data_IF_360494783806
#
_entry.id   IF_360494783806
#
_cell.length_a   1.000
_cell.length_b   1.000
_cell.length_c   1.000
_cell.angle_alpha   90.00
_cell.angle_beta   90.00
_cell.angle_gamma   90.00
#
_symmetry.space_group_name_H-M   'P 1'
#
loop_
_entity.id
_entity.type
_entity.pdbx_description
1 polymer ?
#
# COMPACT_ATOMS: atom_id res chain seq x y z
N UNK A 1 41.12 7.68 -32.90
CA UNK A 1 39.51 7.44 -33.08
C UNK A 1 38.79 6.26 -32.42
N UNK A 2 39.46 5.32 -32.78
CA UNK A 2 38.52 4.00 -31.85
C UNK A 2 38.59 4.00 -30.72
N UNK A 3 39.39 4.38 -29.76
CA UNK A 3 38.64 4.94 -28.06
C UNK A 3 38.19 5.85 -27.89
N UNK A 4 38.92 7.12 -28.74
CA UNK A 4 37.77 8.25 -28.50
C UNK A 4 36.12 7.63 -28.51
N UNK A 5 35.90 7.01 -29.71
CA UNK A 5 34.13 6.93 -29.81
C UNK A 5 33.68 5.78 -28.96
N UNK A 6 35.40 4.62 -28.28
CA UNK A 6 34.54 4.12 -26.96
C UNK A 6 34.14 4.71 -26.05
N UNK A 7 35.17 5.89 -25.69
CA UNK A 7 34.54 6.67 -24.18
C UNK A 7 33.30 7.18 -24.51
N UNK A 8 33.01 8.21 -25.42
CA UNK A 8 31.87 8.51 -26.15
C UNK A 8 30.83 7.82 -25.74
N UNK A 9 30.57 6.72 -26.09
CA UNK A 9 29.31 5.67 -26.13
C UNK A 9 29.04 5.45 -24.78
N UNK A 10 30.42 4.82 -24.28
CA UNK A 10 30.27 4.34 -22.31
C UNK A 10 29.51 5.20 -21.79
N UNK A 11 30.08 6.62 -22.03
CA UNK A 11 29.17 7.98 -21.34
C UNK A 11 28.32 8.16 -21.66
N UNK A 12 27.52 8.15 -22.61
CA UNK A 12 26.45 8.34 -23.39
C UNK A 12 25.38 7.41 -22.89
N UNK A 13 25.93 6.02 -21.93
CA UNK A 13 25.30 4.75 -21.60
C UNK A 13 25.56 5.15 -20.28
N UNK A 14 26.17 5.46 -19.25
CA UNK A 14 26.34 6.05 -18.01
C UNK A 14 25.17 7.19 -17.88
N UNK A 15 25.19 8.13 -18.80
CA UNK A 15 24.35 9.31 -18.92
C UNK A 15 22.96 8.71 -19.05
N UNK A 16 22.59 7.79 -19.84
CA UNK A 16 21.02 7.03 -19.78
C UNK A 16 21.06 6.91 -18.09
N UNK A 17 22.13 5.90 -18.06
CA UNK A 17 21.48 5.06 -16.72
C UNK A 17 21.12 5.77 -15.31
N UNK A 18 21.80 7.08 -15.50
CA UNK A 18 21.97 8.53 -14.11
C UNK A 18 20.20 9.05 -14.39
N UNK A 19 19.66 9.02 -15.40
CA UNK A 19 18.60 9.96 -15.20
C UNK A 19 17.08 8.63 -14.85
N UNK A 20 17.00 7.28 -14.83
CA UNK A 20 15.59 6.01 -14.45
C UNK A 20 16.11 6.18 -12.80
N UNK A 21 16.97 6.28 -12.82
CA UNK A 21 17.25 6.69 -10.68
C UNK A 21 15.79 7.29 -9.81
N UNK A 22 14.94 6.47 -10.56
CA UNK A 22 13.53 6.60 -9.21
C UNK A 22 14.44 7.21 -8.06
N UNK A 23 13.97 8.02 -7.40
CA UNK A 23 14.27 7.90 -5.90
C UNK A 23 12.59 7.16 -5.30
N UNK A 24 13.15 5.79 -4.48
CA UNK A 24 11.86 5.41 -4.20
C UNK A 24 11.81 6.00 -2.52
N UNK A 25 11.74 7.08 -2.36
CA UNK A 25 11.44 7.53 -0.84
C UNK A 25 10.07 6.85 -0.21
N UNK A 26 10.70 5.53 0.94
CA UNK A 26 9.85 5.19 1.26
C UNK A 26 8.37 5.99 1.84
N UNK A 27 7.29 6.08 1.32
CA UNK A 27 6.22 7.08 2.12
C UNK A 27 6.11 6.51 3.49
N UNK A 28 6.76 7.40 4.51
CA UNK A 28 6.79 7.29 5.82
C UNK A 28 5.53 7.87 6.49
N UNK A 29 4.46 8.72 5.74
CA UNK A 29 3.42 9.35 5.95
C UNK A 29 2.49 7.91 6.36
N UNK A 30 2.53 8.07 7.77
CA UNK A 30 1.24 7.21 8.60
C UNK A 30 -0.17 7.98 8.38
N UNK A 31 -1.26 7.09 8.00
CA UNK A 31 -2.76 7.68 7.65
C UNK A 31 -3.54 6.98 8.63
N UNK A 32 -4.83 8.11 8.69
CA UNK A 32 -5.35 7.46 9.78
C UNK A 32 -7.02 7.85 8.77
N UNK A 33 -7.49 6.06 8.37
CA UNK A 33 -9.07 5.96 8.08
C UNK A 33 -9.51 5.65 8.91
N UNK A 34 -10.94 6.38 9.01
CA UNK A 34 -12.34 5.62 10.28
C UNK A 34 -13.77 5.52 8.76
N UNK A 35 -13.80 4.26 9.27
CA UNK A 35 -15.29 4.02 8.94
C UNK A 35 -16.22 4.01 10.08
N UNK A 36 -17.28 3.47 9.65
CA UNK A 36 -18.45 3.13 10.23
C UNK A 36 -18.04 2.90 12.09
N UNK A 37 -17.37 2.12 11.88
CA UNK A 37 -17.40 0.66 13.23
C UNK A 37 -15.98 0.26 13.33
N UNK A 38 -14.82 0.88 12.36
CA UNK A 38 -13.08 0.39 12.03
C UNK A 38 -12.71 1.96 12.16
N UNK A 39 -11.40 2.25 13.24
CA UNK A 39 -10.70 3.14 13.04
C UNK A 39 -9.29 2.22 12.02
N UNK A 40 -8.57 2.65 11.10
CA UNK A 40 -7.65 2.03 10.20
C UNK A 40 -6.39 3.42 10.64
N UNK A 41 -5.12 2.62 10.57
CA UNK A 41 -4.04 3.49 10.60
C UNK A 41 -2.68 2.83 10.31
N UNK A 42 -2.47 3.03 9.32
CA UNK A 42 -1.16 2.41 8.30
C UNK A 42 -0.91 3.09 7.18
N UNK A 43 0.94 2.63 6.86
CA UNK A 43 1.60 3.37 5.99
C UNK A 43 1.22 2.94 5.03
N UNK A 44 0.43 2.83 3.87
CA UNK A 44 -0.43 2.41 2.81
C UNK A 44 -1.07 3.86 2.06
N UNK A 45 -1.39 4.09 0.77
CA UNK A 45 -2.01 5.04 0.39
C UNK A 45 -3.83 4.80 0.58
N UNK A 46 -4.32 5.94 1.18
CA UNK A 46 -5.42 6.32 1.88
C UNK A 46 -6.40 5.27 1.12
N UNK A 47 -6.32 5.54 -0.23
CA UNK A 47 -7.27 4.22 -1.28
C UNK A 47 -7.11 2.77 -0.52
N UNK A 48 -5.99 2.43 -0.30
CA UNK A 48 -5.71 0.75 -0.15
C UNK A 48 -6.55 0.85 1.63
N UNK A 49 -6.16 1.33 2.21
CA UNK A 49 -6.81 1.51 3.39
C UNK A 49 -8.50 1.85 3.29
N UNK A 50 -8.93 2.52 2.87
CA UNK A 50 -10.24 2.74 2.13
C UNK A 50 -10.83 1.23 2.27
N UNK A 51 -10.10 0.73 1.54
CA UNK A 51 -10.71 -0.66 0.55
C UNK A 51 -10.44 -1.60 1.37
N UNK A 52 -9.49 -2.06 2.59
CA UNK A 52 -9.96 -2.45 3.66
C UNK A 52 -10.81 -2.31 4.66
N UNK A 53 -10.56 -1.32 5.00
CA UNK A 53 -12.00 -0.39 5.83
C UNK A 53 -13.60 -1.02 5.50
N UNK A 54 -13.67 -1.05 4.14
CA UNK A 54 -14.85 -1.28 3.72
C UNK A 54 -15.43 -3.04 3.84
N UNK A 55 -13.63 -3.63 3.75
CA UNK A 55 -14.26 -4.90 3.63
C UNK A 55 -14.45 -5.82 5.30
N UNK A 56 -13.99 -4.97 5.87
CA UNK A 56 -14.28 -4.77 7.67
C UNK A 56 -15.42 -4.96 7.68
N UNK A 57 -16.17 -3.88 7.21
CA UNK A 57 -17.33 -3.47 7.28
C UNK A 57 -18.24 -4.78 6.78
N UNK A 58 -18.56 -5.30 5.73
CA UNK A 58 -18.80 -6.11 5.22
C UNK A 58 -18.61 -7.45 5.97
N UNK A 59 -17.58 -7.78 6.09
CA UNK A 59 -17.13 -8.79 7.23
C UNK A 59 -18.32 -8.69 8.44
N UNK A 60 -18.50 -7.47 8.85
CA UNK A 60 -18.97 -7.19 10.14
C UNK A 60 -20.80 -7.32 9.87
N UNK A 61 -21.04 -7.19 8.41
CA UNK A 61 -22.30 -7.33 8.57
C UNK A 61 -23.26 -8.52 8.55
N UNK A 62 -21.91 -9.80 7.43
CA UNK A 62 -22.44 -10.82 7.91
C UNK A 62 -22.28 -11.56 9.04
N UNK A 63 -20.87 -11.63 9.55
CA UNK A 63 -21.06 -11.78 11.26
C UNK A 63 -22.33 -11.51 12.02
N UNK A 64 -22.69 -10.54 11.62
CA UNK A 64 -23.97 -9.57 12.78
C UNK A 64 -25.24 -10.37 11.59
N UNK A 65 -25.54 -10.96 11.23
CA UNK A 65 -26.40 -11.30 10.09
C UNK A 65 -26.22 -13.01 11.00
N UNK A 66 -25.15 -13.81 10.75
CA UNK A 66 -25.39 -14.81 11.38
C UNK A 66 -25.11 -15.41 12.65
N UNK A 67 -24.83 -14.44 13.25
CA UNK A 67 -25.21 -14.15 15.04
C UNK A 67 -26.09 -13.68 15.45
N UNK A 68 -27.33 -12.90 14.86
CA UNK A 68 -28.33 -12.71 15.48
C UNK A 68 -28.92 -13.91 15.68
N UNK A 69 -28.99 -14.79 15.09
CA UNK A 69 -29.76 -16.36 15.65
C UNK A 69 -28.92 -17.50 16.35
N UNK A 70 -27.91 -16.58 17.09
CA UNK A 70 -26.86 -17.30 17.77
C UNK A 70 -27.04 -16.60 19.32
N UNK A 71 -27.54 -17.73 20.13
CA UNK A 71 -27.19 -17.39 21.50
C UNK A 71 -25.90 -17.52 21.85
N UNK A 72 -24.76 -16.69 21.90
CA UNK A 72 -23.35 -16.80 22.49
C UNK A 72 -23.15 -16.95 23.93
N UNK A 73 -23.45 -18.07 24.58
CA UNK A 73 -22.44 -18.76 25.53
C UNK A 73 -20.85 -18.76 25.03
N UNK A 74 -20.45 -17.87 25.27
CA UNK A 74 -19.21 -17.85 24.93
C UNK A 74 -18.80 -18.75 26.80
N UNK A 75 -18.25 -19.71 26.38
CA UNK A 75 -17.16 -19.88 27.95
C UNK A 75 -15.79 -19.36 28.42
N UNK A 76 -15.37 -17.99 27.91
CA UNK A 76 -14.54 -17.33 28.17
C UNK A 76 -14.42 -15.59 28.76
#
# INVERSE_FOLDING_TARGET
MKLIKFILKASFICLLLGFFSTVCLANGKWIKVNSKNFQLIGNAEEKDIQQVGVQLEQFREVFRRLLTNYNFISPV
#
